data_IF_625395521111
#
_entry.id   IF_625395521111
#
_cell.length_a   1.000
_cell.length_b   1.000
_cell.length_c   1.000
_cell.angle_alpha   90.00
_cell.angle_beta   90.00
_cell.angle_gamma   90.00
#
_symmetry.space_group_name_H-M   'P 1'
#
loop_
_entity.id
_entity.type
_entity.pdbx_description
1 polymer ?
#
# COMPACT_ATOMS: atom_id res chain seq x y z
N UNK A 1 -13.02 -10.61 -47.60
CA UNK A 1 -13.28 -11.70 -46.75
C UNK A 1 -13.51 -11.79 -45.38
N UNK A 2 -14.69 -12.65 -44.75
CA UNK A 2 -15.48 -11.96 -43.32
C UNK A 2 -14.39 -12.40 -42.12
N UNK A 3 -14.93 -11.84 -41.16
CA UNK A 3 -13.84 -11.83 -39.54
C UNK A 3 -13.62 -13.50 -39.66
N UNK A 4 -14.70 -14.44 -39.44
CA UNK A 4 -14.71 -16.08 -39.26
C UNK A 4 -13.68 -16.63 -40.30
N UNK A 5 -13.48 -16.13 -41.68
CA UNK A 5 -12.82 -16.68 -42.53
C UNK A 5 -11.17 -16.09 -42.07
N UNK A 6 -10.87 -15.16 -41.47
CA UNK A 6 -9.69 -14.50 -41.19
C UNK A 6 -9.15 -14.97 -39.97
N UNK A 7 -9.71 -15.53 -39.38
CA UNK A 7 -9.42 -16.48 -37.76
C UNK A 7 -9.67 -17.70 -38.11
N UNK A 8 -9.78 -18.62 -39.02
CA UNK A 8 -9.70 -19.63 -39.84
C UNK A 8 -8.54 -19.82 -39.91
N UNK A 9 -8.22 -18.74 -41.27
CA UNK A 9 -6.90 -19.26 -41.98
C UNK A 9 -5.35 -18.71 -41.24
N UNK A 10 -6.20 -17.88 -39.89
CA UNK A 10 -5.06 -18.14 -38.28
C UNK A 10 -4.51 -18.82 -37.93
N UNK A 11 -5.48 -20.03 -37.67
CA UNK A 11 -5.41 -21.41 -37.29
C UNK A 11 -4.76 -22.18 -37.87
N UNK A 12 -5.13 -22.71 -39.26
CA UNK A 12 -4.37 -23.29 -40.43
C UNK A 12 -3.26 -22.80 -40.61
N UNK A 13 -2.88 -21.59 -40.61
CA UNK A 13 -1.47 -21.19 -40.97
C UNK A 13 -0.31 -21.89 -39.88
N UNK A 14 -0.60 -23.15 -38.75
CA UNK A 14 0.44 -23.19 -37.77
C UNK A 14 1.23 -22.18 -36.69
N UNK A 15 1.21 -20.75 -37.39
CA UNK A 15 1.86 -19.74 -36.75
C UNK A 15 1.16 -19.81 -35.18
N UNK A 16 0.18 -19.96 -34.66
CA UNK A 16 -0.01 -20.30 -33.39
C UNK A 16 0.40 -21.37 -32.32
N UNK A 17 1.50 -21.78 -32.14
CA UNK A 17 1.70 -22.49 -31.51
C UNK A 17 0.34 -22.65 -30.07
N UNK A 18 0.09 -24.01 -29.88
CA UNK A 18 -0.66 -23.73 -28.66
C UNK A 18 -0.19 -23.12 -27.33
N UNK A 19 -1.17 -22.42 -26.60
CA UNK A 19 -0.14 -21.50 -25.54
C UNK A 19 0.07 -22.65 -24.56
N UNK A 20 1.74 -22.51 -24.36
CA UNK A 20 2.04 -23.52 -23.86
C UNK A 20 1.22 -23.05 -22.09
N UNK A 21 0.78 -24.07 -21.87
CA UNK A 21 -0.18 -24.14 -20.45
C UNK A 21 1.32 -23.60 -19.39
N UNK A 22 1.48 -22.57 -18.87
CA UNK A 22 2.59 -22.20 -17.80
C UNK A 22 2.79 -23.64 -17.01
N UNK A 23 3.81 -24.31 -17.22
CA UNK A 23 3.71 -25.16 -16.12
C UNK A 23 3.40 -24.65 -14.74
N UNK A 24 2.61 -25.66 -13.48
CA UNK A 24 2.48 -25.49 -12.21
C UNK A 24 3.18 -24.50 -11.66
N UNK A 25 4.42 -24.51 -12.17
CA UNK A 25 5.44 -23.63 -11.30
C UNK A 25 5.93 -22.55 -11.50
N UNK A 26 5.04 -21.44 -11.72
CA UNK A 26 4.69 -19.77 -12.04
C UNK A 26 5.35 -18.67 -10.53
N UNK A 27 6.37 -19.20 -10.49
CA UNK A 27 7.32 -18.19 -9.47
C UNK A 27 6.46 -17.75 -8.47
N UNK A 28 7.18 -18.23 -6.96
CA UNK A 28 7.06 -17.72 -5.76
C UNK A 28 6.31 -16.31 -5.17
N UNK A 29 5.47 -16.81 -3.54
CA UNK A 29 4.94 -16.46 -2.55
C UNK A 29 4.56 -14.67 -3.60
N UNK A 30 3.43 -14.88 -2.90
CA UNK A 30 2.25 -13.35 -2.66
C UNK A 30 3.45 -12.07 -1.71
N UNK A 31 4.44 -11.29 -2.96
CA UNK A 31 5.48 -10.41 -1.76
C UNK A 31 4.66 -9.37 -1.40
N UNK A 32 4.68 -9.22 -0.23
CA UNK A 32 4.02 -8.52 0.52
C UNK A 32 4.17 -7.35 0.42
N UNK A 33 3.37 -6.25 -0.18
CA UNK A 33 3.44 -5.02 -0.50
C UNK A 33 3.20 -3.60 0.86
N UNK A 34 3.95 -3.29 1.08
CA UNK A 34 3.57 -2.13 2.20
C UNK A 34 3.57 -0.82 1.03
N UNK A 35 2.62 -0.22 1.80
CA UNK A 35 2.44 1.42 1.19
C UNK A 35 3.19 2.58 1.99
N UNK A 36 4.63 2.94 1.10
CA UNK A 36 5.00 4.12 0.88
C UNK A 36 4.34 5.30 0.67
N UNK A 37 4.24 6.42 1.48
CA UNK A 37 3.72 7.74 1.12
C UNK A 37 4.62 8.89 1.38
N UNK A 38 5.01 10.00 0.61
CA UNK A 38 5.56 10.71 0.86
C UNK A 38 4.77 12.03 1.06
N UNK A 39 4.69 12.97 2.11
CA UNK A 39 4.27 13.64 2.62
C UNK A 39 4.71 15.20 1.68
N UNK A 40 5.08 15.38 1.57
CA UNK A 40 5.88 16.57 0.37
C UNK A 40 5.32 16.70 -0.67
N UNK A 41 5.23 15.51 -1.47
CA UNK A 41 4.52 15.90 -2.33
C UNK A 41 3.20 15.03 -2.84
N UNK A 42 2.87 14.09 -1.72
CA UNK A 42 1.62 13.58 -1.56
C UNK A 42 1.04 12.57 -2.51
N UNK A 43 2.28 11.60 -2.33
CA UNK A 43 1.75 10.75 -3.34
C UNK A 43 2.24 9.19 -2.60
N UNK A 44 1.38 7.93 -3.44
CA UNK A 44 1.85 6.66 -2.53
C UNK A 44 2.63 5.57 -3.40
N UNK A 45 3.21 4.42 -3.25
CA UNK A 45 3.86 3.83 -3.62
C UNK A 45 3.45 2.35 -2.89
N UNK A 46 3.35 1.33 -4.02
CA UNK A 46 3.52 0.12 -3.13
C UNK A 46 5.14 -0.61 -3.37
N UNK A 47 5.60 -1.26 -2.22
CA UNK A 47 6.83 -1.59 -2.22
C UNK A 47 7.25 -2.86 -1.48
N UNK A 48 7.56 -3.50 -1.85
CA UNK A 48 7.96 -5.17 -1.53
C UNK A 48 9.69 -4.78 -1.48
N UNK A 49 9.94 -5.56 -0.21
CA UNK A 49 11.47 -6.00 -0.22
C UNK A 49 11.63 -7.23 -0.44
N UNK A 50 12.90 -7.70 -0.98
CA UNK A 50 13.38 -9.12 0.21
C UNK A 50 13.66 -9.43 1.18
N UNK A 51 12.52 -10.66 2.01
CA UNK A 51 12.73 -10.63 3.59
C UNK A 51 11.07 -10.75 4.11
N UNK A 52 11.37 -10.75 5.40
CA UNK A 52 9.68 -10.88 5.96
C UNK A 52 9.41 -9.28 6.10
N UNK A 53 7.94 -9.43 6.37
CA UNK A 53 7.74 -7.76 6.56
C UNK A 53 7.69 -6.90 7.51
N UNK A 54 8.34 -7.54 8.25
CA UNK A 54 8.53 -6.80 9.74
C UNK A 54 9.89 -6.56 9.35
N UNK A 55 10.84 -6.72 8.58
CA UNK A 55 11.93 -6.19 7.99
C UNK A 55 12.29 -5.17 7.13
N UNK A 56 10.77 -4.94 6.82
CA UNK A 56 10.89 -3.84 5.94
C UNK A 56 11.21 -2.44 6.19
N UNK A 57 12.14 -1.48 5.37
CA UNK A 57 12.54 0.26 5.40
C UNK A 57 11.04 0.73 6.43
N UNK A 58 11.52 1.39 7.84
CA UNK A 58 10.05 2.16 8.34
C UNK A 58 10.30 3.86 7.36
N UNK A 59 11.29 3.71 6.63
CA UNK A 59 11.31 5.05 5.53
C UNK A 59 12.71 4.82 4.50
N UNK A 60 12.24 5.96 3.16
CA UNK A 60 13.29 5.55 2.44
C UNK A 60 12.76 6.74 1.08
N UNK A 61 13.43 6.71 -0.01
CA UNK A 61 13.37 7.56 -0.93
C UNK A 61 12.54 8.11 -2.03
N UNK A 62 11.36 9.20 -1.91
CA UNK A 62 10.53 9.04 -2.63
C UNK A 62 11.03 9.53 -4.50
N UNK A 63 10.64 8.03 -5.12
CA UNK A 63 10.41 8.62 -6.66
C UNK A 63 10.04 9.43 -6.87
N UNK A 64 8.77 10.36 -6.79
CA UNK A 64 8.29 11.39 -7.53
C UNK A 64 9.39 12.61 -7.27
N UNK A 65 9.72 12.65 -5.88
CA UNK A 65 10.23 14.38 -5.67
C UNK A 65 11.52 14.16 -5.03
N UNK A 66 12.20 12.72 -4.47
CA UNK A 66 13.39 13.07 -4.01
C UNK A 66 13.46 13.00 -2.38
N UNK A 67 12.19 13.37 -1.57
CA UNK A 67 12.09 13.98 -0.12
C UNK A 67 11.42 12.35 0.12
N UNK A 68 11.47 12.09 1.43
CA UNK A 68 11.31 10.77 2.36
C UNK A 68 9.70 10.32 2.13
N UNK A 69 9.96 9.05 2.21
CA UNK A 69 8.62 8.37 2.70
C UNK A 69 8.61 7.43 3.69
N UNK A 70 7.26 7.41 3.86
CA UNK A 70 7.15 6.47 5.28
C UNK A 70 6.35 5.46 5.27
N UNK A 71 7.03 3.98 5.77
CA UNK A 71 6.10 2.87 5.47
C UNK A 71 4.69 3.03 6.32
N UNK A 72 3.76 3.53 5.50
CA UNK A 72 2.19 2.96 6.74
C UNK A 72 1.68 1.94 6.47
N UNK A 73 2.08 0.54 6.01
CA UNK A 73 1.85 -0.87 6.20
C UNK A 73 0.75 -0.96 4.94
N UNK A 74 0.06 -2.37 5.14
CA UNK A 74 -0.49 -2.68 3.83
C UNK A 74 -2.13 -2.11 3.92
N UNK A 75 -2.39 -1.36 4.82
CA UNK A 75 -3.99 -1.23 5.28
C UNK A 75 -4.47 -0.05 4.72
N UNK A 76 -3.14 0.53 4.71
CA UNK A 76 -3.23 2.49 4.21
C UNK A 76 -3.88 2.54 3.09
N UNK A 77 -4.50 3.30 3.17
CA UNK A 77 -5.68 3.74 2.43
C UNK A 77 -4.98 5.58 1.82
N UNK A 78 -4.12 5.87 0.47
CA UNK A 78 -3.84 7.12 0.61
C UNK A 78 -4.89 8.08 -0.16
N UNK A 79 -5.05 9.13 0.44
CA UNK A 79 -5.93 10.13 -0.12
C UNK A 79 -5.44 10.63 -1.47
N UNK A 80 -6.80 10.85 -1.79
CA UNK A 80 -6.28 12.26 -3.04
C UNK A 80 -5.61 13.08 -3.04
N UNK A 81 -4.20 12.99 -4.16
CA UNK A 81 -3.34 14.01 -3.89
C UNK A 81 -3.80 15.27 -3.95
N UNK A 82 -4.87 15.81 -4.05
CA UNK A 82 -5.79 17.60 -3.95
C UNK A 82 -6.40 17.31 -2.92
N UNK A 83 -6.87 16.56 -2.17
CA UNK A 83 -7.39 16.27 -0.53
C UNK A 83 -5.94 17.18 0.35
N UNK A 84 -5.86 18.35 0.65
CA UNK A 84 -5.03 18.45 1.48
C UNK A 84 -5.51 18.59 2.77
N UNK A 85 -6.06 18.48 3.33
CA UNK A 85 -6.99 18.52 4.64
C UNK A 85 -7.01 16.88 4.70
N UNK A 86 -7.05 16.06 4.41
CA UNK A 86 -6.87 14.74 4.29
C UNK A 86 -4.94 13.98 4.62
N UNK A 87 -4.09 14.67 3.86
CA UNK A 87 -2.65 14.79 3.76
C UNK A 87 -2.25 15.56 5.06
N UNK A 88 -3.05 16.34 5.33
CA UNK A 88 -2.62 17.39 6.58
C UNK A 88 -2.48 16.47 7.79
N UNK A 89 -3.51 15.65 8.36
CA UNK A 89 -4.22 14.88 8.96
C UNK A 89 -3.26 13.57 8.53
N UNK A 90 -2.69 13.09 7.66
CA UNK A 90 -1.75 11.84 7.55
C UNK A 90 -0.70 11.98 8.50
N UNK A 91 0.07 13.54 8.04
CA UNK A 91 1.41 13.65 8.45
C UNK A 91 1.30 14.25 10.09
N UNK A 92 0.56 14.62 9.98
CA UNK A 92 0.31 14.61 11.92
C UNK A 92 0.11 13.45 12.56
N UNK A 93 -0.26 12.36 11.65
CA UNK A 93 -0.36 11.31 12.70
C UNK A 93 0.72 10.78 12.58
N UNK A 94 1.43 10.63 11.35
CA UNK A 94 2.90 9.95 11.37
C UNK A 94 4.12 10.87 11.91
N UNK A 95 3.60 11.81 12.19
CA UNK A 95 4.79 13.05 13.28
C UNK A 95 4.61 12.82 14.43
N UNK A 96 3.56 12.38 15.15
CA UNK A 96 3.02 11.68 16.15
C UNK A 96 3.51 9.89 16.37
N UNK A 97 3.86 9.20 15.37
CA UNK A 97 4.45 7.52 16.14
C UNK A 97 2.69 6.62 15.61
N UNK A 98 2.57 7.11 14.93
CA UNK A 98 0.87 6.52 14.05
C UNK A 98 0.92 6.17 12.80
N UNK A 99 1.44 5.05 12.16
CA UNK A 99 1.46 4.41 10.82
C UNK A 99 0.58 3.85 10.44
N UNK A 100 -0.51 4.09 11.17
CA UNK A 100 -1.42 3.48 10.39
C UNK A 100 -1.66 1.69 10.91
N UNK A 101 -0.79 1.61 12.16
CA UNK A 101 -0.41 -0.25 12.62
C UNK A 101 -2.00 0.03 13.09
N UNK A 102 -2.29 -1.41 13.54
CA UNK A 102 -3.35 -2.09 14.62
C UNK A 102 -3.19 -1.24 15.84
N UNK A 103 -4.19 -0.39 16.69
CA UNK A 103 -4.30 -0.40 17.64
C UNK A 103 -5.16 -0.69 18.64
N UNK A 104 -4.89 -2.22 19.78
CA UNK A 104 -5.47 -2.99 19.85
C UNK A 104 -5.35 -2.53 21.97
N UNK A 105 -6.16 -1.73 22.52
CA UNK A 105 -5.87 -1.26 23.42
C UNK A 105 -6.32 -2.48 24.45
N UNK A 106 -7.34 -3.43 24.03
CA UNK A 106 -7.53 -4.83 25.15
C UNK A 106 -6.71 -5.97 24.65
N UNK A 107 -6.32 -5.96 25.34
CA UNK A 107 -5.34 -7.72 25.48
C UNK A 107 -6.16 -8.61 25.06
N UNK A 108 -5.75 -9.24 23.96
CA UNK A 108 -6.61 -10.58 23.39
C UNK A 108 -7.66 -10.05 22.65
N UNK A 109 -8.13 -9.37 22.52
CA UNK A 109 -9.35 -9.09 22.07
C UNK A 109 -9.38 -8.75 20.17
N UNK A 110 -10.12 -9.02 19.82
CA UNK A 110 -9.89 -9.00 17.87
C UNK A 110 -10.64 -7.31 17.77
N UNK A 111 -11.00 -6.66 18.55
CA UNK A 111 -11.05 -5.47 18.29
C UNK A 111 -9.78 -4.35 18.56
N UNK A 112 -10.01 -3.69 17.13
CA UNK A 112 -9.08 -2.36 16.73
C UNK A 112 -9.58 -1.37 16.43
N UNK A 113 -8.64 -0.30 17.16
CA UNK A 113 -9.59 1.16 17.05
C UNK A 113 -8.96 1.91 15.49
N UNK A 114 -10.35 2.43 14.77
CA UNK A 114 -10.46 2.82 13.66
C UNK A 114 -9.20 4.43 13.76
N UNK A 115 -8.99 4.26 12.72
CA UNK A 115 -8.47 5.39 12.75
C UNK A 115 -9.31 7.06 12.26
N UNK A 116 -8.78 8.16 13.01
CA UNK A 116 -9.76 9.77 12.73
C UNK A 116 -9.83 9.83 11.37
N UNK A 117 -10.85 10.50 11.27
CA UNK A 117 -11.49 10.63 9.74
C UNK A 117 -10.93 12.24 9.44
N UNK A 118 -10.93 13.06 10.56
CA UNK A 118 -10.87 14.72 10.46
C UNK A 118 -9.29 14.85 11.06
N UNK A 119 -9.08 16.08 10.91
CA UNK A 119 -7.64 16.63 11.66
C UNK A 119 -7.94 16.86 13.17
N UNK A 120 -9.11 17.09 13.30
CA UNK A 120 -9.52 17.80 14.76
C UNK A 120 -9.57 16.17 15.63
N UNK A 121 -10.38 15.43 15.20
CA UNK A 121 -9.73 14.27 15.66
C UNK A 121 -8.36 13.53 15.85
N UNK A 122 -7.44 13.48 14.96
CA UNK A 122 -6.23 13.64 14.96
C UNK A 122 -5.77 13.67 16.16
N UNK A 123 -6.09 15.31 16.25
CA UNK A 123 -5.50 15.49 17.57
C UNK A 123 -5.78 15.23 18.96
N UNK A 124 -7.17 14.60 19.13
CA UNK A 124 -7.63 14.16 20.24
C UNK A 124 -7.22 12.56 20.34
N UNK A 125 -6.72 12.02 18.88
CA UNK A 125 -6.35 10.68 18.60
C UNK A 125 -5.40 10.47 19.61
N UNK A 126 -4.19 11.21 18.82
CA UNK A 126 -2.64 11.16 19.62
C UNK A 126 -2.33 11.10 21.07
N UNK A 127 -3.53 12.18 21.14
CA UNK A 127 -4.03 12.30 23.04
C UNK A 127 -3.86 10.65 23.47
N UNK A 128 -5.20 10.67 23.27
CA UNK A 128 -5.82 9.27 23.93
C UNK A 128 -4.91 8.16 23.75
N UNK A 129 -4.31 7.96 22.46
CA UNK A 129 -3.51 6.55 22.29
C UNK A 129 -2.20 6.83 22.54
N UNK A 130 -1.41 7.99 23.03
CA UNK A 130 -0.19 8.44 22.99
C UNK A 130 1.02 6.95 23.47
N UNK A 131 0.13 6.17 24.19
CA UNK A 131 0.98 5.14 24.63
C UNK A 131 0.82 3.78 23.27
N UNK A 132 0.34 4.20 22.37
CA UNK A 132 0.74 2.98 21.32
C UNK A 132 1.20 3.46 19.99
N UNK A 133 1.52 4.39 20.22
CA UNK A 133 2.76 5.33 19.32
C UNK A 133 3.84 4.36 18.63
N UNK A 134 4.63 4.36 18.03
CA UNK A 134 5.99 3.69 17.96
C UNK A 134 7.30 4.64 18.12
N UNK A 135 6.80 5.65 18.41
CA UNK A 135 7.87 7.16 18.30
C UNK A 135 7.87 7.53 20.03
#
# INVERSE_FOLDING_TARGET
MDRNTKKALRWDSGYRTKPIKPDKASFSSSKYSMAYACLDCKTSFQRSFPGAPCDYPLHGQCVSCGGVTYNLGRHFKAPKKSDIAQWKKVAYLVHHGFYFQKIRPIKNSYFSVSYPSTLAEAKVFVKKYKKHALI
#
